data_IF_381691840911
#
_entry.id   IF_381691840911
#
_cell.length_a   1.000
_cell.length_b   1.000
_cell.length_c   1.000
_cell.angle_alpha   90.00
_cell.angle_beta   90.00
_cell.angle_gamma   90.00
#
_symmetry.space_group_name_H-M   'P 1'
#
loop_
_entity.id
_entity.type
_entity.pdbx_description
1 polymer ?
#
# COMPACT_ATOMS: atom_id res chain seq x y z
N UNK A 1 -21.17 6.83 -25.39
CA UNK A 1 -21.15 7.28 -23.71
C UNK A 1 -19.31 6.41 -23.78
N UNK A 2 -18.95 5.15 -24.29
CA UNK A 2 -18.37 4.53 -24.26
C UNK A 2 -16.61 5.24 -25.04
N UNK A 3 -17.00 6.08 -26.27
CA UNK A 3 -16.13 6.58 -26.73
C UNK A 3 -15.90 8.15 -25.95
N UNK A 4 -16.76 8.89 -25.24
CA UNK A 4 -16.61 9.87 -24.89
C UNK A 4 -15.95 9.45 -23.28
N UNK A 5 -15.97 8.54 -22.65
CA UNK A 5 -15.49 8.07 -21.45
C UNK A 5 -13.85 7.63 -22.07
N UNK A 6 -13.24 6.95 -22.48
CA UNK A 6 -12.44 6.43 -23.44
C UNK A 6 -11.35 7.69 -23.71
N UNK A 7 -12.14 8.39 -24.60
CA UNK A 7 -11.40 9.71 -25.07
C UNK A 7 -10.98 11.10 -24.23
N UNK A 8 -12.05 11.18 -23.25
CA UNK A 8 -11.71 12.22 -21.91
C UNK A 8 -10.96 11.69 -21.08
N UNK A 9 -10.42 9.95 -20.81
CA UNK A 9 -9.56 9.38 -19.92
C UNK A 9 -8.21 9.64 -20.25
N UNK A 10 -7.90 9.43 -21.68
CA UNK A 10 -6.71 9.27 -22.41
C UNK A 10 -5.91 10.78 -22.31
N UNK A 11 -6.92 12.02 -22.86
CA UNK A 11 -6.92 13.48 -22.29
C UNK A 11 -5.93 13.71 -20.89
N UNK A 12 -7.14 13.18 -20.19
CA UNK A 12 -6.73 13.73 -18.69
C UNK A 12 -5.37 13.30 -18.07
N UNK A 13 -5.03 11.67 -18.81
CA UNK A 13 -3.60 11.24 -18.65
C UNK A 13 -2.56 11.68 -19.39
N UNK A 14 -3.14 12.46 -20.74
CA UNK A 14 -1.88 13.49 -21.45
C UNK A 14 -1.73 14.68 -20.32
N UNK A 15 -2.48 15.23 -19.64
CA UNK A 15 -2.42 16.24 -18.94
C UNK A 15 -1.62 16.04 -17.60
N UNK A 16 -1.22 14.91 -17.44
CA UNK A 16 -0.64 14.47 -16.20
C UNK A 16 -1.66 14.55 -15.01
N UNK A 17 -2.72 14.54 -14.88
CA UNK A 17 -3.79 14.71 -14.23
C UNK A 17 -3.88 13.04 -13.35
N UNK A 18 -3.76 13.68 -11.78
CA UNK A 18 -3.75 12.15 -10.78
C UNK A 18 -4.92 11.33 -11.67
N UNK A 19 -4.75 9.89 -11.23
CA UNK A 19 -5.29 8.83 -11.69
C UNK A 19 -7.01 9.05 -11.03
N UNK A 20 -6.71 8.79 -10.00
CA UNK A 20 -8.37 8.79 -8.57
C UNK A 20 -9.26 10.23 -9.95
N UNK A 21 -8.74 11.47 -10.21
CA UNK A 21 -9.31 12.28 -10.75
C UNK A 21 -9.71 12.25 -11.80
N UNK A 22 -8.91 11.86 -12.88
CA UNK A 22 -8.92 11.53 -14.49
C UNK A 22 -9.99 10.32 -14.44
N UNK A 23 -10.11 9.42 -13.73
CA UNK A 23 -11.14 8.17 -13.49
C UNK A 23 -12.67 8.50 -13.59
N UNK A 24 -12.67 9.56 -12.54
CA UNK A 24 -13.91 10.42 -11.96
C UNK A 24 -14.69 11.75 -13.26
N UNK A 25 -13.44 12.47 -13.61
CA UNK A 25 -13.92 13.39 -14.43
C UNK A 25 -14.39 12.68 -15.99
N UNK A 26 -13.73 11.33 -16.51
CA UNK A 26 -13.78 10.82 -17.07
C UNK A 26 -15.60 10.32 -17.15
N UNK A 27 -15.75 9.27 -16.38
CA UNK A 27 -16.82 8.81 -15.60
C UNK A 27 -17.71 9.97 -15.67
N UNK A 28 -17.80 11.72 -15.27
CA UNK A 28 -19.04 12.51 -15.30
C UNK A 28 -18.84 13.04 -16.63
N UNK A 29 -18.04 13.13 -17.16
CA UNK A 29 -18.23 13.16 -18.50
C UNK A 29 -18.87 12.59 -19.54
N UNK A 30 -18.44 11.30 -19.62
CA UNK A 30 -19.48 10.20 -19.95
C UNK A 30 -21.38 9.94 -19.77
N UNK A 31 -21.51 10.84 -18.57
CA UNK A 31 -22.52 10.30 -18.00
C UNK A 31 -23.73 11.70 -18.32
N UNK A 32 -22.53 12.57 -17.94
CA UNK A 32 -23.79 14.14 -18.28
C UNK A 32 -24.02 13.92 -20.35
N UNK A 33 -22.90 13.03 -21.32
CA UNK A 33 -22.93 13.07 -22.49
C UNK A 33 -24.03 12.26 -22.60
N UNK A 34 -24.47 11.03 -22.10
CA UNK A 34 -25.39 10.17 -22.77
C UNK A 34 -26.96 10.65 -22.06
N UNK A 35 -26.81 11.34 -21.34
CA UNK A 35 -28.17 12.01 -20.67
C UNK A 35 -29.33 10.78 -20.01
N UNK A 36 -27.88 9.47 -19.57
CA UNK A 36 -29.17 7.61 -19.70
C UNK A 36 -29.53 7.82 -17.85
N UNK A 37 -28.75 8.53 -17.10
CA UNK A 37 -29.13 8.30 -15.69
C UNK A 37 -28.97 9.64 -14.87
N UNK A 38 -29.60 10.10 -13.80
CA UNK A 38 -29.84 11.12 -13.03
C UNK A 38 -28.73 11.46 -12.50
N UNK A 39 -28.65 12.88 -12.68
CA UNK A 39 -27.27 13.51 -11.78
C UNK A 39 -27.42 13.16 -10.46
N UNK A 40 -28.84 12.77 -9.69
CA UNK A 40 -28.57 12.12 -8.41
C UNK A 40 -28.31 10.99 -8.24
N UNK A 41 -28.07 9.91 -8.90
CA UNK A 41 -27.63 8.53 -8.80
C UNK A 41 -26.58 8.53 -8.49
N UNK A 42 -25.63 9.65 -9.60
CA UNK A 42 -24.01 9.67 -9.47
C UNK A 42 -23.88 9.80 -8.19
N UNK A 43 -24.39 11.25 -7.51
CA UNK A 43 -23.85 11.05 -6.22
C UNK A 43 -24.20 10.27 -4.88
N UNK A 44 -25.55 9.73 -5.06
CA UNK A 44 -26.08 8.75 -4.64
C UNK A 44 -24.74 7.43 -4.53
N UNK A 45 -24.55 7.16 -5.73
CA UNK A 45 -23.50 6.07 -5.68
C UNK A 45 -22.08 6.71 -5.80
N UNK A 46 -21.49 7.76 -5.23
CA UNK A 46 -20.19 8.35 -5.10
C UNK A 46 -20.59 8.17 -3.22
N UNK A 47 -21.29 8.25 -2.78
CA UNK A 47 -21.52 8.78 -1.47
C UNK A 47 -22.19 6.83 -0.71
N UNK A 48 -22.72 6.37 -1.50
CA UNK A 48 -22.68 4.88 -1.71
C UNK A 48 -21.06 3.95 -1.78
N UNK A 49 -20.45 4.47 -2.76
CA UNK A 49 -19.01 4.19 -2.65
C UNK A 49 -17.67 4.52 -1.84
N UNK A 50 -18.40 5.49 -0.65
CA UNK A 50 -17.78 5.70 0.56
C UNK A 50 -18.12 4.96 1.92
N UNK A 51 -18.91 4.52 1.33
CA UNK A 51 -19.36 3.72 2.63
C UNK A 51 -19.02 1.91 2.29
N UNK A 52 -17.60 2.14 2.20
CA UNK A 52 -16.95 1.11 1.77
C UNK A 52 -16.15 0.26 3.17
N UNK A 53 -16.47 -0.98 3.87
CA UNK A 53 -15.74 -1.52 5.17
C UNK A 53 -13.57 -1.48 4.51
N UNK A 54 -12.97 -1.46 2.96
CA UNK A 54 -12.32 -1.38 2.82
C UNK A 54 -11.82 0.23 2.97
N UNK A 55 -12.23 1.03 2.93
CA UNK A 55 -11.92 2.41 2.96
C UNK A 55 -11.57 2.39 4.66
N UNK A 56 -12.39 2.24 5.42
CA UNK A 56 -12.02 2.14 7.26
C UNK A 56 -11.09 1.24 7.83
N UNK A 57 -11.13 -0.18 6.73
CA UNK A 57 -9.88 -0.89 7.19
C UNK A 57 -8.14 -0.68 6.67
N UNK A 58 -8.27 0.32 5.84
CA UNK A 58 -6.74 0.96 5.65
C UNK A 58 -6.00 1.87 7.07
N UNK A 59 -6.91 2.58 7.38
CA UNK A 59 -6.70 3.54 8.48
C UNK A 59 -6.33 2.72 10.12
N UNK A 60 -7.29 1.85 10.08
CA UNK A 60 -7.42 1.07 11.31
C UNK A 60 -6.31 -0.25 11.18
N UNK A 61 -5.70 -0.45 10.00
CA UNK A 61 -4.59 -1.74 9.95
C UNK A 61 -3.33 -0.59 10.20
N UNK A 62 -3.25 0.34 9.20
CA UNK A 62 -2.18 1.34 9.04
C UNK A 62 -1.99 1.61 10.91
N UNK A 63 -2.74 2.05 11.52
CA UNK A 63 -3.20 2.47 13.24
C UNK A 63 -2.45 1.13 14.12
N UNK A 64 -3.07 -0.27 13.71
CA UNK A 64 -2.62 -1.47 14.21
C UNK A 64 -1.26 -1.52 14.19
N UNK A 65 -0.73 -1.59 12.83
CA UNK A 65 0.81 -1.50 13.13
C UNK A 65 1.56 -0.34 13.61
N UNK A 66 1.00 0.83 13.26
CA UNK A 66 2.11 1.83 14.43
C UNK A 66 2.17 1.37 15.86
N UNK A 67 0.71 1.16 15.99
CA UNK A 67 0.54 0.66 17.59
C UNK A 67 1.75 -0.53 17.52
N UNK A 68 2.26 -1.69 17.15
CA UNK A 68 2.49 -2.92 16.84
C UNK A 68 4.24 -2.10 16.90
N UNK A 69 4.61 -1.49 16.16
CA UNK A 69 5.75 -0.33 16.08
C UNK A 69 6.29 0.11 17.25
N UNK A 70 5.21 1.24 18.08
CA UNK A 70 5.56 1.68 19.33
C UNK A 70 5.82 0.81 20.01
N UNK A 71 4.52 -0.21 19.93
CA UNK A 71 5.13 -1.43 21.71
C UNK A 71 6.13 -2.49 21.39
N UNK A 72 6.99 -2.30 20.44
CA UNK A 72 8.11 -2.73 20.39
C UNK A 72 7.96 -4.20 19.59
N UNK A 73 6.87 -4.92 19.38
CA UNK A 73 6.61 -5.66 18.46
C UNK A 73 7.90 -5.96 17.30
N UNK A 74 7.40 -4.53 16.24
CA UNK A 74 8.24 -4.83 15.12
C UNK A 74 9.43 -5.07 15.14
N UNK A 75 10.41 -4.63 16.27
CA UNK A 75 11.48 -4.35 17.01
C UNK A 75 12.22 -6.44 17.04
N UNK A 76 11.17 -7.09 18.02
CA UNK A 76 11.24 -8.08 18.44
C UNK A 76 11.26 -9.20 17.41
N UNK A 77 10.30 -8.77 16.29
CA UNK A 77 10.36 -9.62 14.81
C UNK A 77 11.40 -9.32 14.44
N UNK A 78 11.92 -8.45 14.02
CA UNK A 78 13.32 -8.56 13.21
C UNK A 78 14.70 -8.96 14.36
N UNK A 79 14.72 -8.62 15.26
CA UNK A 79 15.70 -9.41 16.25
C UNK A 79 15.62 -11.03 16.24
N UNK A 80 14.13 -11.64 15.89
CA UNK A 80 14.17 -12.81 15.86
C UNK A 80 14.37 -13.65 14.55
N UNK A 81 13.69 -12.35 13.51
CA UNK A 81 14.33 -12.94 11.95
C UNK A 81 15.81 -12.72 11.98
N UNK A 82 16.34 -11.66 12.86
CA UNK A 82 18.30 -11.50 12.74
C UNK A 82 18.55 -12.76 13.20
N UNK A 83 18.10 -13.48 14.06
CA UNK A 83 19.27 -14.96 14.71
C UNK A 83 18.83 -15.68 13.87
N UNK A 84 17.73 -16.05 13.11
CA UNK A 84 17.69 -17.19 12.11
C UNK A 84 18.75 -16.75 10.86
N UNK A 85 18.97 -15.86 10.34
CA UNK A 85 19.33 -15.32 9.22
C UNK A 85 19.96 -14.55 8.96
N UNK A 86 20.26 -13.65 10.13
CA UNK A 86 21.45 -12.43 10.11
C UNK A 86 22.97 -12.77 9.68
N UNK A 87 23.01 -13.84 10.03
CA UNK A 87 24.47 -14.43 9.68
C UNK A 87 25.16 -14.71 8.56
N UNK A 88 24.39 -14.94 7.32
CA UNK A 88 24.45 -15.11 5.91
C UNK A 88 24.80 -13.89 5.36
N UNK A 89 25.50 -13.86 4.00
CA UNK A 89 25.73 -12.84 3.03
C UNK A 89 24.91 -12.32 2.67
N UNK A 90 24.49 -11.23 2.75
CA UNK A 90 22.84 -10.48 2.56
C UNK A 90 21.53 -10.63 3.60
N UNK A 91 22.19 -11.13 4.51
CA UNK A 91 21.67 -11.56 5.76
C UNK A 91 20.16 -10.44 6.25
N UNK A 92 20.85 -8.82 6.07
CA UNK A 92 19.85 -8.06 6.52
C UNK A 92 18.66 -7.56 5.70
N UNK A 93 18.59 -8.37 4.12
CA UNK A 93 17.71 -8.33 3.52
C UNK A 93 16.66 -9.52 3.36
N UNK A 94 17.22 -10.80 3.99
CA UNK A 94 16.19 -11.94 4.51
C UNK A 94 16.03 -11.13 5.47
N UNK A 95 16.10 -10.98 6.96
CA UNK A 95 15.72 -10.49 7.53
C UNK A 95 14.47 -9.40 7.25
N UNK A 96 14.44 -8.64 6.17
CA UNK A 96 13.57 -7.80 6.07
C UNK A 96 12.59 -8.57 5.52
N UNK A 97 12.63 -9.35 4.69
CA UNK A 97 11.60 -10.81 4.04
C UNK A 97 11.10 -11.03 5.72
N UNK A 98 11.38 -12.16 5.78
CA UNK A 98 10.88 -12.91 7.07
C UNK A 98 10.32 -11.69 8.53
N UNK A 99 11.08 -10.40 8.57
CA UNK A 99 10.30 -9.75 9.65
C UNK A 99 8.92 -9.03 8.73
N UNK A 100 8.84 -8.63 7.26
CA UNK A 100 7.52 -8.09 6.91
C UNK A 100 6.87 -9.27 6.70
N UNK A 101 7.48 -11.03 6.18
CA UNK A 101 6.18 -12.02 6.60
C UNK A 101 5.41 -11.86 7.80
N UNK A 102 6.50 -12.19 8.95
CA UNK A 102 5.53 -12.33 10.09
C UNK A 102 4.43 -10.86 10.53
N UNK A 103 5.21 -10.52 10.43
CA UNK A 103 4.10 -8.99 10.78
C UNK A 103 3.03 -9.18 9.66
N UNK A 104 3.41 -8.93 8.68
CA UNK A 104 2.09 -9.23 7.67
C UNK A 104 1.28 -10.04 8.03
N UNK A 105 1.83 -11.02 8.30
CA UNK A 105 0.71 -12.46 8.78
C UNK A 105 -0.20 -12.01 9.54
N UNK A 106 0.16 -11.03 10.92
CA UNK A 106 -0.34 -10.38 11.99
C UNK A 106 -1.39 -9.09 11.72
N UNK A 107 -0.88 -8.46 10.46
CA UNK A 107 -1.58 -7.32 10.71
C UNK A 107 -2.79 -7.22 9.45
N UNK A 108 -2.24 -8.31 8.50
CA UNK A 108 -2.85 -7.95 7.12
C UNK A 108 -2.62 -7.08 5.85
N UNK A 109 -1.55 -6.36 6.27
CA UNK A 109 -1.52 -4.88 5.62
C UNK A 109 -0.27 -4.51 5.42
N UNK A 110 0.24 -4.53 3.96
CA UNK A 110 1.50 -4.18 2.78
C UNK A 110 1.70 -2.72 3.52
N UNK A 111 0.92 -1.55 3.55
CA UNK A 111 1.63 -0.40 4.01
C UNK A 111 1.82 -0.19 5.43
N UNK A 112 1.10 -0.67 6.47
CA UNK A 112 1.47 -0.70 7.44
C UNK A 112 2.95 -1.35 7.83
N UNK A 113 2.90 -2.44 7.10
CA UNK A 113 4.23 -3.48 7.18
C UNK A 113 5.94 -3.06 6.53
N UNK A 114 5.48 -1.53 5.74
CA UNK A 114 6.49 -1.28 5.41
C UNK A 114 6.81 0.30 5.68
N UNK A 115 6.07 0.53 6.39
CA UNK A 115 6.06 1.83 7.52
C UNK A 115 6.64 0.95 8.83
N UNK A 116 6.24 0.25 9.59
CA UNK A 116 6.97 -0.03 10.47
C UNK A 116 8.04 -0.91 10.39
N UNK A 117 8.14 -1.97 9.84
CA UNK A 117 9.27 -2.45 9.67
C UNK A 117 10.40 -1.88 8.52
N UNK A 118 10.09 -1.04 7.93
CA UNK A 118 10.92 -0.57 6.90
C UNK A 118 11.93 0.91 7.90
N UNK A 119 10.83 1.52 8.96
CA UNK A 119 11.58 2.36 9.98
C UNK A 119 13.04 1.98 10.85
N UNK A 120 12.98 0.55 10.78
CA UNK A 120 13.57 -0.32 11.15
C UNK A 120 14.97 -0.58 10.38
N UNK A 121 14.76 -1.12 9.49
CA UNK A 121 15.88 -1.92 8.54
C UNK A 121 16.42 -1.06 7.35
N UNK A 122 15.57 -0.29 6.99
CA UNK A 122 16.52 0.69 5.58
C UNK A 122 17.10 1.57 6.43
N UNK A 123 17.27 2.09 7.63
CA UNK A 123 18.50 2.77 7.99
C UNK A 123 19.55 1.98 8.51
N UNK A 124 19.02 0.66 8.80
CA UNK A 124 20.24 -0.37 9.40
C UNK A 124 20.86 -1.00 8.11
N UNK A 125 20.34 -1.39 6.95
CA UNK A 125 20.55 -1.82 5.91
C UNK A 125 21.67 -0.77 5.22
N UNK A 126 21.37 0.55 4.94
CA UNK A 126 21.73 1.76 4.37
C UNK A 126 23.74 1.96 5.42
N UNK A 127 23.48 1.54 6.61
CA UNK A 127 24.54 1.84 7.73
C UNK A 127 25.58 0.55 7.65
N UNK A 128 24.51 -0.34 7.49
CA UNK A 128 25.86 -1.63 6.61
C UNK A 128 26.02 -1.34 5.27
N UNK A 129 26.12 -0.68 4.79
CA UNK A 129 26.68 -0.04 3.24
C UNK A 129 25.96 -1.03 2.06
N UNK A 130 24.47 -1.70 2.38
CA UNK A 130 23.29 -1.16 1.03
C UNK A 130 23.24 -0.30 0.10
N UNK A 131 22.91 -0.09 -0.50
CA UNK A 131 22.48 1.04 -1.48
C UNK A 131 21.15 1.31 -1.26
N UNK A 132 20.41 2.60 -0.81
CA UNK A 132 19.57 3.19 -0.59
C UNK A 132 18.29 2.39 -1.50
N UNK A 133 17.99 2.55 -2.75
CA UNK A 133 17.28 2.18 -3.49
C UNK A 133 16.95 0.75 -3.30
N UNK A 134 18.08 0.02 -3.25
CA UNK A 134 17.75 -1.68 -2.81
C UNK A 134 17.17 -1.64 -1.50
N UNK A 135 17.59 -1.28 -0.59
CA UNK A 135 17.11 -1.49 0.94
C UNK A 135 15.43 -0.77 0.56
N UNK A 136 14.56 0.37 0.15
CA UNK A 136 13.39 0.37 -0.15
C UNK A 136 13.13 -0.69 -0.97
N UNK A 137 13.82 -0.91 -1.96
CA UNK A 137 12.61 -2.14 -3.14
C UNK A 137 12.88 -2.96 -2.42
N UNK A 138 13.49 -3.77 -1.53
CA UNK A 138 13.41 -5.33 -0.76
C UNK A 138 12.60 -4.62 0.20
N UNK A 139 12.20 -4.06 0.71
CA UNK A 139 11.52 -3.72 2.17
C UNK A 139 9.63 -3.66 1.39
N UNK A 140 9.80 -2.52 0.44
CA UNK A 140 8.62 -2.25 -0.56
C UNK A 140 8.09 -4.15 -1.18
N UNK A 141 8.70 -4.22 -1.20
CA UNK A 141 8.48 -6.52 -1.90
C UNK A 141 8.16 -6.60 -0.63
N UNK A 142 8.89 -7.05 0.24
CA UNK A 142 8.83 -7.48 1.41
C UNK A 142 7.58 -7.38 1.84
N UNK A 143 7.07 -5.94 2.00
CA UNK A 143 5.98 -5.63 3.16
C UNK A 143 4.91 -6.02 1.94
N UNK A 144 4.89 -6.56 0.41
CA UNK A 144 3.40 -6.52 0.02
C UNK A 144 3.15 -8.42 0.20
N UNK A 145 4.49 -9.33 0.97
CA UNK A 145 3.96 -10.86 1.61
C UNK A 145 3.00 -10.49 2.25
N UNK A 146 2.43 -9.80 3.45
CA UNK A 146 1.24 -9.08 4.12
C UNK A 146 -0.05 -9.59 3.78
N UNK A 147 -0.20 -8.86 2.30
CA UNK A 147 -1.40 -8.92 2.03
C UNK A 147 -1.62 -11.17 1.48
N UNK A 148 -0.43 -11.77 0.92
CA UNK A 148 -0.23 -13.15 0.54
C UNK A 148 -0.71 -13.60 1.97
N UNK A 149 0.29 -13.46 2.92
CA UNK A 149 0.14 -14.90 4.30
C UNK A 149 -1.40 -14.04 4.72
N UNK A 150 -2.20 -15.10 4.81
CA UNK A 150 -3.21 -15.42 5.13
C UNK A 150 -3.26 -15.18 7.20
N UNK A 151 -4.14 -14.00 7.85
CA UNK A 151 -3.48 -13.92 9.26
C UNK A 151 -4.08 -14.94 10.09
#
# INVERSE_FOLDING_TARGET
MTGVLFGSLVFFFLLNVPIAVAIGLASLSAILWSGAIPPVVLVQKMFTATDSFPLMAVPFFILAGSLMEFGGISRRLVDFANSIVGRFSGGLAFVAIIASMFFGAISGAAVACVAAIGTILIPAMVRRGYDTPYATAVQATAGTLGVMIPP
#
